data_IF_183902216885
#
_entry.id   IF_183902216885
#
_cell.length_a   1.000
_cell.length_b   1.000
_cell.length_c   1.000
_cell.angle_alpha   90.00
_cell.angle_beta   90.00
_cell.angle_gamma   90.00
#
_symmetry.space_group_name_H-M   'P 1'
#
loop_
_entity.id
_entity.type
_entity.pdbx_description
1 polymer ?
#
# COMPACT_ATOMS: atom_id res chain seq x y z
N UNK A 1 0.46 9.67 1.03
CA UNK A 1 1.99 10.35 1.14
C UNK A 1 1.68 11.94 1.56
N UNK A 2 0.88 13.02 1.10
CA UNK A 2 0.87 14.08 1.86
C UNK A 2 1.29 14.16 2.86
N UNK A 3 -0.19 13.34 3.76
CA UNK A 3 -0.17 13.49 5.08
C UNK A 3 0.83 12.78 5.77
N UNK A 4 1.74 12.30 5.36
CA UNK A 4 3.27 11.32 6.36
C UNK A 4 3.72 12.89 6.67
N UNK A 5 4.42 12.38 8.14
CA UNK A 5 4.66 13.33 8.59
C UNK A 5 6.55 13.52 8.51
N UNK A 6 6.68 11.99 8.30
CA UNK A 6 7.85 11.55 7.71
C UNK A 6 8.61 11.11 8.73
N UNK A 7 8.09 10.52 10.10
CA UNK A 7 9.17 10.23 11.28
C UNK A 7 9.69 9.29 11.23
N UNK A 8 8.54 7.72 10.93
CA UNK A 8 8.55 6.82 10.62
C UNK A 8 9.01 6.05 9.46
N UNK A 9 10.19 5.07 9.17
CA UNK A 9 10.46 4.65 7.67
C UNK A 9 9.36 3.82 7.55
N UNK A 10 8.81 2.92 7.67
CA UNK A 10 7.70 1.91 7.34
C UNK A 10 6.36 2.95 6.41
N UNK A 11 6.03 4.01 7.79
CA UNK A 11 4.87 5.11 6.61
C UNK A 11 5.18 6.02 5.87
N UNK A 12 6.27 6.44 6.07
CA UNK A 12 7.09 7.90 4.93
C UNK A 12 7.40 7.01 3.33
N UNK A 13 8.28 5.98 3.83
CA UNK A 13 8.59 5.24 2.72
C UNK A 13 7.13 4.82 1.87
N UNK A 14 6.64 3.22 2.47
CA UNK A 14 5.51 2.90 2.58
C UNK A 14 4.38 3.55 2.08
N UNK A 15 4.01 4.97 2.09
CA UNK A 15 3.18 5.53 1.56
C UNK A 15 3.37 6.39 0.40
N UNK A 16 4.95 6.41 -0.19
CA UNK A 16 4.85 6.77 -1.19
C UNK A 16 5.19 5.35 -2.29
N UNK A 17 5.72 4.37 -1.84
CA UNK A 17 5.04 3.17 -3.00
C UNK A 17 3.93 2.85 -3.47
N UNK A 18 3.06 2.98 -1.82
CA UNK A 18 1.52 2.54 -2.14
C UNK A 18 1.00 3.08 -3.29
N UNK A 19 1.13 4.69 -3.02
CA UNK A 19 1.07 5.41 -4.60
C UNK A 19 1.20 5.40 -5.64
N UNK A 20 2.77 4.98 -5.74
CA UNK A 20 3.00 4.42 -7.34
C UNK A 20 2.75 3.66 -7.45
N UNK A 21 2.73 2.45 -6.77
CA UNK A 21 2.13 0.77 -7.44
C UNK A 21 0.64 1.26 -7.63
N UNK A 22 -0.04 1.90 -6.84
CA UNK A 22 -1.72 2.51 -7.50
C UNK A 22 -1.81 3.25 -8.50
N UNK A 23 -1.02 4.00 -8.92
CA UNK A 23 -0.98 5.21 -9.92
C UNK A 23 -0.40 4.09 -11.23
N UNK A 24 0.66 2.77 -10.67
CA UNK A 24 0.90 2.02 -11.82
C UNK A 24 -0.24 1.00 -12.42
N UNK A 25 -0.53 0.50 -11.67
CA UNK A 25 -1.51 -0.56 -11.64
C UNK A 25 -2.78 0.25 -12.45
N UNK A 26 -3.50 1.68 -12.25
CA UNK A 26 -4.17 2.30 -12.60
C UNK A 26 -4.26 2.54 -14.47
N UNK A 27 -2.80 3.21 -14.70
CA UNK A 27 -2.19 3.20 -15.80
C UNK A 27 -2.32 1.72 -16.69
N UNK A 28 -2.67 1.15 -16.23
CA UNK A 28 -2.37 -0.42 -17.01
C UNK A 28 -0.75 -0.97 -17.04
N UNK A 29 0.14 -0.98 -16.25
CA UNK A 29 1.25 -1.19 -16.17
C UNK A 29 1.59 -1.49 -15.39
N UNK A 30 0.69 -2.57 -14.39
CA UNK A 30 0.36 -3.02 -13.36
C UNK A 30 1.28 -4.65 -13.55
N UNK A 31 2.55 -4.98 -12.62
CA UNK A 31 2.98 -6.35 -12.69
C UNK A 31 2.28 -7.41 -11.48
N UNK A 32 2.25 -8.46 -11.68
CA UNK A 32 2.21 -9.36 -10.04
C UNK A 32 3.22 -8.99 -9.11
N UNK A 33 4.34 -8.67 -9.39
CA UNK A 33 4.99 -8.43 -8.29
C UNK A 33 4.64 -6.70 -7.52
N UNK A 34 4.07 -6.19 -8.27
CA UNK A 34 4.05 -5.03 -7.67
C UNK A 34 2.35 -5.35 -6.57
N UNK A 35 1.37 -6.18 -6.77
CA UNK A 35 0.58 -6.32 -6.25
C UNK A 35 1.04 -6.85 -4.83
N UNK A 36 2.07 -7.91 -5.29
CA UNK A 36 2.76 -8.51 -3.52
C UNK A 36 3.43 -7.77 -3.22
N UNK A 37 4.01 -6.49 -3.68
CA UNK A 37 4.85 -5.77 -3.09
C UNK A 37 4.47 -4.90 -2.40
N UNK A 38 2.68 -4.15 -2.69
CA UNK A 38 1.98 -3.46 -2.41
C UNK A 38 1.21 -4.08 -1.05
N UNK A 39 1.01 -5.81 -1.27
CA UNK A 39 0.34 -6.43 0.00
C UNK A 39 1.49 -6.35 1.63
N UNK A 40 2.70 -7.15 0.76
CA UNK A 40 3.73 -6.62 1.89
C UNK A 40 3.93 -5.22 2.45
N UNK A 41 4.08 -4.35 2.09
CA UNK A 41 4.23 -3.22 2.57
C UNK A 41 2.73 -2.54 3.57
N UNK A 42 1.90 -3.04 3.16
CA UNK A 42 0.12 -2.17 3.77
C UNK A 42 0.68 -4.06 5.07
N UNK A 43 0.84 -4.91 4.76
CA UNK A 43 1.09 -5.88 6.07
C UNK A 43 2.06 -5.69 7.10
N UNK A 44 3.21 -5.19 6.49
CA UNK A 44 3.95 -4.36 7.55
C UNK A 44 3.77 -3.50 8.41
N UNK A 45 2.84 -2.42 7.51
CA UNK A 45 2.67 -0.94 8.12
C UNK A 45 1.18 -1.53 9.30
N UNK A 46 0.48 -2.54 9.07
CA UNK A 46 -0.68 -3.28 9.58
C UNK A 46 -0.22 -3.41 10.93
N UNK A 47 0.93 -3.73 11.05
CA UNK A 47 1.54 -4.45 12.38
C UNK A 47 1.14 -3.47 13.40
N UNK A 48 0.69 -3.74 14.51
CA UNK A 48 0.70 -2.90 15.63
C UNK A 48 2.16 -2.53 16.27
N UNK A 49 2.28 -1.28 16.53
CA UNK A 49 3.71 -1.11 16.71
C UNK A 49 5.18 -0.57 15.36
N UNK A 50 4.34 -1.34 14.53
CA UNK A 50 4.87 -0.99 13.42
C UNK A 50 5.56 1.20 12.73
N UNK A 51 4.59 1.41 13.35
CA UNK A 51 4.59 2.77 13.24
C UNK A 51 4.49 3.95 14.20
N UNK A 52 4.84 5.08 14.63
CA UNK A 52 4.91 5.65 15.97
C UNK A 52 3.43 6.37 16.38
N UNK A 53 2.79 6.40 14.85
CA UNK A 53 1.97 7.10 15.42
C UNK A 53 0.62 6.11 14.37
N UNK A 54 -0.68 7.02 14.59
CA UNK A 54 -2.24 6.06 14.04
C UNK A 54 -2.05 5.88 12.73
N UNK A 55 -1.27 6.77 11.94
CA UNK A 55 -1.77 7.52 10.80
C UNK A 55 -0.96 6.36 9.25
N UNK A 56 0.02 5.52 10.11
CA UNK A 56 0.62 4.64 9.28
C UNK A 56 -0.66 3.26 8.96
N UNK A 57 -0.97 3.01 9.99
CA UNK A 57 -2.23 2.21 9.98
C UNK A 57 -3.92 2.55 9.07
N UNK A 58 -3.90 4.09 9.45
CA UNK A 58 -4.72 4.16 9.17
C UNK A 58 -5.11 4.15 7.64
N UNK A 59 -4.57 4.47 7.01
CA UNK A 59 -4.51 4.05 5.58
C UNK A 59 -4.23 2.63 4.66
N UNK A 60 -3.14 2.03 5.63
CA UNK A 60 -2.44 0.72 5.51
C UNK A 60 -3.94 -0.14 5.20
N UNK A 61 -4.63 -0.12 6.53
CA UNK A 61 -6.10 -1.49 6.83
C UNK A 61 -6.84 -0.74 5.51
N UNK A 62 -7.41 0.02 5.07
CA UNK A 62 -8.58 0.41 4.06
C UNK A 62 -7.83 -0.65 3.23
N UNK A 63 -6.21 0.13 2.77
CA UNK A 63 -5.65 -0.97 1.29
C UNK A 63 -5.76 -1.78 1.23
N UNK A 64 -5.02 -2.65 2.80
CA UNK A 64 -5.31 -4.17 2.74
C UNK A 64 -6.65 -4.92 2.67
N UNK A 65 -7.06 -4.15 2.86
CA UNK A 65 -8.66 -5.08 2.73
C UNK A 65 -9.45 -4.41 1.54
N UNK A 66 -9.08 -3.30 0.99
CA UNK A 66 -9.38 -3.52 -0.68
C UNK A 66 -9.02 -4.85 -1.47
N UNK A 67 -7.26 -4.53 -1.06
CA UNK A 67 -7.04 -5.70 -1.39
C UNK A 67 -7.34 -7.35 -1.96
N UNK A 68 -7.79 -7.69 -0.42
CA UNK A 68 -8.07 -8.77 0.07
C UNK A 68 -9.51 -8.78 -0.23
N UNK A 69 -10.60 -8.13 -0.82
CA UNK A 69 -11.59 -8.25 -0.89
C UNK A 69 -11.93 -8.03 -2.59
N UNK A 70 -11.19 -7.37 -3.18
CA UNK A 70 -11.37 -6.86 -4.55
C UNK A 70 -10.38 -7.57 -5.53
N UNK A 71 -9.53 -8.63 -5.04
CA UNK A 71 -8.12 -9.07 -5.68
C UNK A 71 -8.27 -8.95 -6.83
N UNK A 72 -9.49 -9.67 -7.47
CA UNK A 72 -9.90 -10.19 -8.84
C UNK A 72 -9.85 -8.60 -9.70
N UNK A 73 -10.60 -7.64 -9.23
CA UNK A 73 -10.03 -6.04 -10.22
C UNK A 73 -8.98 -5.84 -9.65
N UNK A 74 -8.04 -5.77 -8.81
CA UNK A 74 -6.09 -5.72 -8.90
C UNK A 74 -5.68 -6.26 -10.23
N UNK A 75 -6.28 -7.66 -10.12
CA UNK A 75 -5.72 -8.65 -10.86
C UNK A 75 -5.80 -7.94 -12.74
N UNK A 76 -7.06 -7.83 -12.61
CA UNK A 76 -7.55 -7.45 -13.43
C UNK A 76 -6.71 -6.47 -14.31
N UNK A 77 -5.87 -5.17 -13.90
CA UNK A 77 -5.03 -4.38 -13.67
C UNK A 77 -3.85 -4.48 -14.01
N UNK A 78 -3.28 -5.62 -14.45
CA UNK A 78 -1.93 -6.33 -14.53
C UNK A 78 -2.25 -6.99 -16.26
N UNK A 79 -0.97 -6.46 -16.73
CA UNK A 79 -0.54 -6.89 -18.13
C UNK A 79 1.09 -8.14 -17.84
#
# INVERSE_FOLDING_TARGET
AHESCGKCAPCAQGSHTVVLILKKLLAGNGTLKDLETLERIVGTINVVGSTLCPTGQAYAAPVKAMVEKFRGEFEALIK
#
